data_IF_431998327289
#
_entry.id   IF_431998327289
#
_cell.length_a   1.000
_cell.length_b   1.000
_cell.length_c   1.000
_cell.angle_alpha   90.00
_cell.angle_beta   90.00
_cell.angle_gamma   90.00
#
_symmetry.space_group_name_H-M   'P 1'
#
loop_
_entity.id
_entity.type
_entity.pdbx_description
1 polymer ?
#
# COMPACT_ATOMS: atom_id res chain seq x y z
N UNK A 1 -19.36 11.29 -8.62
CA UNK A 1 -19.15 9.94 -9.17
C UNK A 1 -20.37 8.82 -9.46
N UNK A 2 -21.49 8.76 -8.73
CA UNK A 2 -22.76 8.12 -9.43
C UNK A 2 -23.64 8.32 -10.57
N UNK A 3 -23.93 9.41 -10.96
CA UNK A 3 -23.90 9.67 -12.29
C UNK A 3 -23.17 9.85 -13.63
N UNK A 4 -21.75 10.20 -12.82
CA UNK A 4 -20.68 9.68 -14.28
C UNK A 4 -21.06 7.92 -14.12
N UNK A 5 -20.73 7.21 -13.46
CA UNK A 5 -20.92 5.88 -13.86
C UNK A 5 -22.09 5.49 -14.36
N UNK A 6 -23.15 6.26 -14.24
CA UNK A 6 -24.96 5.90 -15.02
C UNK A 6 -24.79 6.13 -16.42
N UNK A 7 -24.07 7.74 -16.73
CA UNK A 7 -23.66 8.52 -17.73
C UNK A 7 -23.00 7.63 -18.76
N UNK A 8 -21.95 6.80 -18.13
CA UNK A 8 -20.74 5.74 -19.22
C UNK A 8 -21.56 4.62 -18.87
N UNK A 9 -22.21 4.08 -18.46
CA UNK A 9 -23.24 3.00 -18.52
C UNK A 9 -24.35 3.10 -19.71
N UNK A 10 -24.82 4.27 -19.72
CA UNK A 10 -25.77 4.44 -20.94
C UNK A 10 -24.89 4.90 -22.67
N UNK A 11 -23.71 5.50 -22.18
CA UNK A 11 -22.99 5.71 -23.43
C UNK A 11 -22.22 4.01 -23.88
N UNK A 12 -22.66 2.96 -23.05
CA UNK A 12 -22.10 1.23 -23.43
C UNK A 12 -20.51 1.67 -22.49
N UNK A 13 -19.43 2.16 -22.39
CA UNK A 13 -18.45 2.80 -21.70
C UNK A 13 -18.33 2.07 -20.98
N UNK A 14 -19.51 1.47 -19.92
CA UNK A 14 -18.85 0.37 -18.83
C UNK A 14 -20.69 -0.93 -19.12
N UNK A 15 -19.96 -1.86 -18.27
CA UNK A 15 -21.17 -2.81 -18.18
C UNK A 15 -22.11 -2.13 -17.24
N UNK A 16 -23.52 -2.77 -17.26
CA UNK A 16 -24.23 -2.52 -16.03
C UNK A 16 -24.02 -2.79 -14.91
N UNK A 17 -22.60 -3.45 -14.76
CA UNK A 17 -22.24 -4.27 -13.34
C UNK A 17 -21.43 -3.36 -12.36
N UNK A 18 -20.86 -2.14 -13.12
CA UNK A 18 -20.50 -1.27 -12.90
C UNK A 18 -21.22 -0.87 -11.78
N UNK A 19 -22.12 -0.66 -11.76
CA UNK A 19 -23.55 -0.02 -10.55
C UNK A 19 -23.39 -0.73 -9.27
N UNK A 20 -22.33 -1.90 -9.10
CA UNK A 20 -21.85 -2.46 -8.15
C UNK A 20 -20.54 -1.53 -7.53
N UNK A 21 -19.80 -0.71 -8.21
CA UNK A 21 -18.95 -0.12 -7.72
C UNK A 21 -18.90 1.67 -7.10
N UNK A 22 -20.99 1.95 -6.73
CA UNK A 22 -21.28 3.00 -6.23
C UNK A 22 -21.77 2.82 -4.89
N UNK A 23 -20.68 3.56 -4.23
CA UNK A 23 -21.33 3.52 -2.80
C UNK A 23 -22.45 4.43 -2.31
N UNK A 24 -23.10 3.71 -1.55
CA UNK A 24 -24.32 4.03 -1.06
C UNK A 24 -24.50 5.39 -0.64
N UNK A 25 -23.97 5.56 0.56
CA UNK A 25 -23.43 6.67 1.46
C UNK A 25 -22.58 7.19 2.00
N UNK A 26 -21.70 7.62 0.48
CA UNK A 26 -20.56 8.13 0.40
C UNK A 26 -20.09 9.16 1.61
N UNK A 27 -19.14 9.19 2.17
CA UNK A 27 -18.15 10.00 2.99
C UNK A 27 -17.35 11.38 2.18
N UNK A 28 -17.40 12.47 2.22
CA UNK A 28 -16.29 13.62 1.77
C UNK A 28 -15.31 13.24 2.09
N UNK A 29 -13.93 13.02 1.51
CA UNK A 29 -12.77 13.00 2.10
C UNK A 29 -12.08 13.67 3.14
N UNK A 30 -11.78 13.60 4.50
CA UNK A 30 -11.26 14.36 4.94
C UNK A 30 -9.12 14.61 5.12
N UNK A 31 -8.72 15.58 5.26
CA UNK A 31 -7.53 15.57 5.43
C UNK A 31 -7.52 15.71 6.72
N UNK A 32 -6.28 15.09 7.57
CA UNK A 32 -6.24 15.23 9.04
C UNK A 32 -4.38 14.96 9.11
N UNK A 33 -4.15 15.24 10.04
CA UNK A 33 -2.44 15.17 10.41
C UNK A 33 -2.00 14.64 11.42
N UNK A 34 -1.14 13.07 11.20
CA UNK A 34 -0.14 12.59 11.89
C UNK A 34 0.72 13.25 12.52
N UNK A 35 1.22 13.67 13.69
CA UNK A 35 2.56 13.80 14.06
C UNK A 35 3.67 12.77 13.98
N UNK A 36 4.57 13.68 13.28
CA UNK A 36 5.86 12.79 13.35
C UNK A 36 6.96 13.05 14.28
N UNK A 37 6.50 12.26 15.54
CA UNK A 37 7.09 12.61 16.49
C UNK A 37 8.76 11.98 16.80
N UNK A 38 9.12 11.47 15.34
CA UNK A 38 10.94 11.69 15.93
C UNK A 38 11.58 12.57 14.58
N UNK A 39 11.19 13.52 14.48
CA UNK A 39 11.59 15.04 13.73
C UNK A 39 11.60 16.17 14.92
N UNK A 40 12.19 17.04 14.94
CA UNK A 40 12.09 18.48 15.83
C UNK A 40 11.14 19.02 15.16
N UNK A 41 10.29 19.76 16.13
CA UNK A 41 9.11 20.23 16.62
C UNK A 41 7.85 19.61 15.81
N UNK A 42 7.81 18.30 15.92
CA UNK A 42 6.91 17.38 15.87
C UNK A 42 6.07 17.42 14.18
N UNK A 43 6.64 17.91 13.11
CA UNK A 43 5.72 18.65 11.57
C UNK A 43 4.78 17.21 11.54
N UNK A 44 3.20 17.74 11.31
CA UNK A 44 1.92 17.11 10.60
C UNK A 44 2.75 16.25 9.60
N UNK A 45 1.94 14.98 8.92
CA UNK A 45 1.80 14.31 8.12
C UNK A 45 0.70 14.72 7.54
N UNK A 46 0.90 15.33 6.51
CA UNK A 46 -0.76 15.46 6.66
C UNK A 46 -1.45 13.92 5.57
N UNK A 47 -2.68 13.46 5.60
CA UNK A 47 -3.42 12.45 5.26
C UNK A 47 -4.90 12.93 5.00
N UNK A 48 -4.74 12.05 3.80
CA UNK A 48 -6.25 12.15 2.87
C UNK A 48 -7.25 10.89 3.18
N UNK A 49 -7.68 11.06 3.92
CA UNK A 49 -8.76 9.65 4.13
C UNK A 49 -9.53 9.65 2.82
N UNK A 50 -9.45 8.05 2.19
CA UNK A 50 -10.28 8.05 1.56
C UNK A 50 -11.12 6.76 2.16
N UNK A 51 -11.77 6.54 3.15
CA UNK A 51 -12.40 5.38 3.56
C UNK A 51 -13.64 5.80 3.49
N UNK A 52 -14.74 4.73 2.47
CA UNK A 52 -16.03 5.36 2.68
C UNK A 52 -16.22 6.41 1.23
N UNK A 53 -15.02 7.01 0.69
CA UNK A 53 -14.76 8.21 -0.13
C UNK A 53 -15.67 8.02 -1.76
N UNK A 54 -16.13 8.31 -2.17
CA UNK A 54 -17.00 7.75 -3.44
C UNK A 54 -16.55 6.98 -4.74
N UNK A 55 -14.99 7.07 -4.23
CA UNK A 55 -14.26 6.37 -5.20
C UNK A 55 -13.30 5.01 -4.97
N UNK A 56 -13.34 4.75 -3.62
CA UNK A 56 -13.08 3.23 -2.77
C UNK A 56 -13.49 2.28 -3.77
N UNK A 57 -14.58 2.07 -3.96
CA UNK A 57 -14.77 1.02 -4.88
C UNK A 57 -14.15 0.73 -5.89
N UNK A 58 -14.09 2.11 -6.70
CA UNK A 58 -13.42 1.53 -7.91
C UNK A 58 -11.79 1.47 -7.92
N UNK A 59 -11.21 2.07 -6.83
CA UNK A 59 -9.67 1.89 -6.54
C UNK A 59 -9.44 0.25 -6.09
N UNK A 60 -10.20 0.12 -5.41
CA UNK A 60 -10.25 -1.08 -4.76
C UNK A 60 -10.55 -2.66 -6.17
N UNK A 61 -11.21 -2.01 -6.71
CA UNK A 61 -11.33 -3.13 -8.11
C UNK A 61 -10.32 -2.66 -9.28
N UNK A 62 -9.94 -2.00 -9.22
CA UNK A 62 -8.59 -1.40 -10.19
C UNK A 62 -7.12 -2.05 -9.49
N UNK A 63 -7.30 -1.89 -7.95
CA UNK A 63 -6.25 -3.04 -7.60
C UNK A 63 -5.80 -4.38 -7.58
N UNK A 64 -7.27 -4.97 -8.19
CA UNK A 64 -7.44 -6.47 -8.17
C UNK A 64 -7.31 -6.64 -9.44
N UNK A 65 -7.72 -6.09 -10.46
CA UNK A 65 -7.54 -6.30 -11.96
C UNK A 65 -5.77 -5.84 -12.12
N UNK A 66 -5.20 -4.97 -11.49
CA UNK A 66 -4.12 -4.46 -11.79
C UNK A 66 -3.01 -5.48 -11.20
N UNK A 67 -3.60 -5.87 -9.86
CA UNK A 67 -2.22 -7.18 -8.84
C UNK A 67 -1.86 -8.38 -10.29
N UNK A 68 -2.77 -8.75 -11.16
CA UNK A 68 -2.33 -9.92 -11.92
C UNK A 68 -0.82 -8.65 -12.95
N UNK A 69 -1.50 -8.11 -13.22
CA UNK A 69 -0.37 -7.69 -14.09
C UNK A 69 0.88 -6.91 -13.56
N UNK A 70 0.26 -6.41 -12.15
CA UNK A 70 2.07 -5.48 -11.62
C UNK A 70 2.75 -7.15 -11.78
N UNK A 71 2.44 -8.37 -11.67
CA UNK A 71 3.31 -9.53 -11.15
C UNK A 71 3.88 -10.23 -11.96
N UNK A 72 4.13 -9.61 -13.34
CA UNK A 72 4.60 -9.76 -14.67
C UNK A 72 5.52 -8.85 -14.30
N UNK A 73 5.60 -7.99 -14.09
CA UNK A 73 7.27 -6.83 -14.14
C UNK A 73 8.47 -7.73 -13.71
N UNK A 74 10.04 -7.19 -14.43
CA UNK A 74 10.73 -7.90 -13.99
C UNK A 74 10.89 -7.09 -12.79
N UNK A 75 10.72 -5.99 -12.19
CA UNK A 75 10.90 -5.41 -10.95
C UNK A 75 9.53 -5.95 -9.38
N UNK A 76 8.75 -6.47 -9.99
CA UNK A 76 8.26 -7.17 -9.11
C UNK A 76 8.81 -7.89 -7.93
N UNK A 77 8.76 -7.08 -6.57
CA UNK A 77 8.81 -8.00 -5.05
C UNK A 77 8.21 -7.92 -4.58
N UNK A 78 7.37 -9.82 -3.71
CA UNK A 78 6.34 -10.36 -3.47
C UNK A 78 6.59 -9.63 -2.00
N UNK A 79 7.87 -10.09 -1.51
CA UNK A 79 7.85 -10.25 0.00
C UNK A 79 9.40 -9.99 0.01
N UNK A 80 9.73 -10.35 1.61
CA UNK A 80 11.28 -10.19 1.93
C UNK A 80 11.86 -11.71 1.38
N UNK A 81 11.57 -12.87 1.13
CA UNK A 81 11.74 -14.27 0.84
C UNK A 81 12.25 -13.87 -0.77
N UNK A 82 11.28 -13.37 -1.37
CA UNK A 82 11.57 -12.71 -3.04
C UNK A 82 12.71 -12.63 -2.88
N UNK A 83 12.68 -11.22 -2.18
CA UNK A 83 13.71 -10.30 -2.44
C UNK A 83 15.21 -10.88 -2.16
N UNK A 84 15.13 -11.68 -1.25
CA UNK A 84 16.45 -12.62 -1.00
C UNK A 84 16.85 -13.80 -1.99
N UNK A 85 15.85 -14.73 -2.41
CA UNK A 85 15.97 -15.33 -3.76
C UNK A 85 16.25 -14.53 -4.65
N UNK A 86 16.09 -13.25 -4.92
CA UNK A 86 16.34 -12.41 -6.19
C UNK A 86 18.02 -12.03 -5.86
N UNK A 87 18.61 -11.35 -4.57
CA UNK A 87 19.58 -11.39 -4.74
C UNK A 87 21.05 -12.25 -4.12
N UNK A 88 20.46 -13.55 -4.13
CA UNK A 88 21.36 -14.99 -4.39
C UNK A 88 21.81 -14.87 -5.76
N UNK A 89 21.21 -14.56 -6.56
CA UNK A 89 21.46 -14.22 -8.17
C UNK A 89 22.02 -13.24 -8.26
N UNK A 90 22.71 -12.33 -7.60
CA UNK A 90 23.93 -11.34 -7.59
C UNK A 90 25.08 -11.10 -7.20
N UNK A 91 25.25 -11.40 -5.70
CA UNK A 91 26.08 -11.10 -5.27
C UNK A 91 26.21 -11.80 -3.34
N UNK A 92 26.91 -13.15 -2.64
CA UNK A 92 26.48 -13.72 -1.41
C UNK A 92 26.74 -12.39 -1.06
N UNK A 93 27.77 -11.12 -0.68
CA UNK A 93 27.86 -10.83 -0.17
C UNK A 93 26.88 -9.76 0.30
N UNK A 94 25.75 -9.32 -1.15
CA UNK A 94 24.84 -8.43 -0.84
C UNK A 94 23.61 -9.12 -0.12
N UNK A 95 24.07 -10.40 -0.40
CA UNK A 95 22.93 -11.00 0.21
C UNK A 95 22.91 -11.61 2.09
N UNK A 96 24.25 -11.87 2.01
CA UNK A 96 24.71 -11.93 3.90
C UNK A 96 24.04 -10.19 4.04
N UNK A 97 24.16 -9.28 3.98
CA UNK A 97 23.90 -7.90 4.52
C UNK A 97 22.36 -7.73 4.65
N UNK A 98 21.53 -8.43 2.97
CA UNK A 98 20.22 -8.08 2.91
C UNK A 98 19.53 -8.87 4.17
N UNK A 99 19.90 -10.35 4.48
CA UNK A 99 19.33 -11.27 5.22
C UNK A 99 20.00 -10.45 7.00
N UNK A 100 20.68 -10.15 7.09
CA UNK A 100 21.00 -9.61 8.77
C UNK A 100 19.66 -8.32 8.57
N UNK A 101 19.40 -7.22 7.87
CA UNK A 101 19.16 -6.56 7.92
C UNK A 101 17.49 -7.16 7.98
N UNK A 102 16.48 -7.89 7.14
CA UNK A 102 15.79 -8.69 7.03
C UNK A 102 15.34 -9.49 8.65
N UNK A 103 16.43 -10.34 9.00
CA UNK A 103 16.29 -11.05 9.86
C UNK A 103 16.54 -10.83 11.70
N UNK A 104 17.52 -9.83 11.61
CA UNK A 104 17.32 -8.86 12.73
C UNK A 104 17.39 -8.08 12.90
N UNK A 105 16.59 -7.07 12.62
CA UNK A 105 16.08 -5.70 12.68
C UNK A 105 14.78 -5.60 13.90
N UNK A 106 15.45 -4.82 14.97
CA UNK A 106 14.96 -4.79 16.42
C UNK A 106 14.46 -3.07 16.41
N UNK A 107 13.26 -3.16 17.27
CA UNK A 107 13.06 -1.56 17.91
C UNK A 107 12.76 -1.79 18.93
N UNK A 108 12.54 -0.41 19.40
CA UNK A 108 11.99 -0.15 21.33
C UNK A 108 10.25 0.57 21.40
N UNK A 109 9.79 0.08 22.12
CA UNK A 109 8.56 0.40 22.00
C UNK A 109 8.42 0.49 23.85
N UNK A 110 7.98 1.57 24.72
CA UNK A 110 7.63 1.24 26.10
C UNK A 110 8.77 1.23 27.16
N UNK A 111 9.98 1.38 26.32
CA UNK A 111 11.04 0.86 27.49
C UNK A 111 11.20 -0.50 27.00
N UNK A 112 10.46 -1.56 25.80
CA UNK A 112 10.61 -2.63 26.21
C UNK A 112 11.80 -2.91 24.21
N UNK A 113 12.11 -4.05 24.20
CA UNK A 113 13.00 -4.21 22.78
C UNK A 113 12.18 -5.51 22.43
N UNK A 114 12.18 -5.07 20.94
CA UNK A 114 11.44 -6.13 20.24
C UNK A 114 12.16 -6.24 19.17
N UNK A 115 12.14 -7.81 18.45
CA UNK A 115 11.92 -8.69 17.22
C UNK A 115 11.50 -8.14 16.20
N UNK A 116 11.92 -7.85 14.78
CA UNK A 116 10.30 -7.85 13.95
C UNK A 116 10.75 -9.35 13.55
N UNK A 117 9.77 -10.05 13.24
CA UNK A 117 9.52 -11.53 12.88
C UNK A 117 9.24 -11.66 11.60
N UNK A 118 8.36 -10.00 10.81
CA UNK A 118 7.77 -10.24 9.17
C UNK A 118 7.90 -8.95 8.84
N UNK A 119 7.97 -8.46 7.48
CA UNK A 119 8.51 -7.35 6.86
C UNK A 119 9.55 -6.94 6.95
N UNK A 120 9.48 -5.74 6.47
CA UNK A 120 10.77 -4.51 6.57
C UNK A 120 10.52 -3.42 7.31
N UNK A 121 11.33 -2.64 8.27
CA UNK A 121 11.61 -1.72 8.69
C UNK A 121 11.24 -0.81 7.89
N UNK A 122 10.60 0.82 7.80
CA UNK A 122 10.29 1.62 7.12
C UNK A 122 10.65 2.89 7.74
N UNK A 123 10.96 3.59 7.09
CA UNK A 123 12.24 5.13 7.36
C UNK A 123 13.50 4.93 8.20
N UNK A 124 14.28 4.05 7.51
CA UNK A 124 15.55 3.98 7.72
C UNK A 124 16.22 5.37 7.09
#
# INVERSE_FOLDING_TARGET
VKNKINNLIAKQELPATAKNLIITTPRTSCIYFLPKIHKPNNPGRPIVSACSCPTELISSYLDKVMAPIVKTLPSYIKDSQHALEIFRSSSETLLRLAELVLTLNCFSFGGNYYKQTNGVAMGT
#
